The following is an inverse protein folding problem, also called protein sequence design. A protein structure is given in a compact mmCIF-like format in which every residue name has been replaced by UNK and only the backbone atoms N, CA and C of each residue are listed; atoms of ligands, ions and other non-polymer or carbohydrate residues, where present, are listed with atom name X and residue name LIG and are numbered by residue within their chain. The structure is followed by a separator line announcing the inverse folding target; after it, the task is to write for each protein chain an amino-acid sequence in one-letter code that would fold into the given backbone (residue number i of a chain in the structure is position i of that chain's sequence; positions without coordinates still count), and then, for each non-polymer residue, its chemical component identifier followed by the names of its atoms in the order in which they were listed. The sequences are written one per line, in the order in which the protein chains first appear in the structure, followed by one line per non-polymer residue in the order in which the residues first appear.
data_IF_796235759556
#
_entry.id   IF_796235759556
#
_cell.length_a   1.000
_cell.length_b   1.000
_cell.length_c   1.000
_cell.angle_alpha   90.00
_cell.angle_beta   90.00
_cell.angle_gamma   90.00
#
_symmetry.space_group_name_H-M   'P 1'
#
loop_
_entity.id
_entity.type
_entity.pdbx_description
1 polymer ?
#
# COMPACT_ATOMS: atom_id res chain seq x y z
N UNK A 1 10.60 -0.12 -11.08
CA UNK A 1 11.30 -1.13 -10.79
C UNK A 1 10.67 -1.31 -9.36
N UNK A 2 11.43 -2.67 -8.65
CA UNK A 2 11.08 -2.82 -7.27
C UNK A 2 12.74 -4.04 -6.93
N UNK A 3 13.24 -3.61 -6.63
CA UNK A 3 14.49 -4.57 -6.35
C UNK A 3 14.65 -4.50 -4.87
N UNK A 4 14.88 -6.13 -4.32
CA UNK A 4 15.06 -6.15 -2.59
C UNK A 4 16.32 -7.30 -2.95
N UNK A 5 16.98 -7.12 -2.40
CA UNK A 5 18.44 -7.48 -1.68
C UNK A 5 18.87 -8.21 -0.05
N UNK A 6 18.81 -9.70 -0.04
CA UNK A 6 19.68 -10.02 1.36
C UNK A 6 18.71 -9.35 2.43
N UNK A 7 17.32 -9.11 1.99
CA UNK A 7 16.36 -9.12 3.44
C UNK A 7 15.85 -10.03 4.13
N UNK A 8 15.99 -9.95 5.05
CA UNK A 8 15.43 -10.97 6.68
C UNK A 8 14.56 -9.65 7.59
N UNK A 9 13.61 -10.91 7.91
CA UNK A 9 13.01 -10.69 9.12
C UNK A 9 12.80 -11.26 10.31
N UNK A 10 13.06 -10.84 11.78
CA UNK A 10 12.86 -11.98 12.59
C UNK A 10 12.00 -11.13 13.82
N UNK A 11 10.74 -11.95 14.12
CA UNK A 11 9.80 -11.52 15.70
C UNK A 11 10.43 -12.67 16.74
N UNK A 12 10.63 -12.35 17.67
CA UNK A 12 10.72 -13.01 19.09
C UNK A 12 11.49 -14.17 18.87
N UNK A 13 12.85 -14.02 18.22
CA UNK A 13 13.77 -14.92 17.57
C UNK A 13 13.19 -15.88 16.91
N UNK A 14 12.22 -15.67 16.19
CA UNK A 14 11.83 -16.53 14.81
C UNK A 14 11.88 -15.64 13.71
N UNK A 15 12.90 -16.16 13.06
CA UNK A 15 12.81 -15.58 11.53
C UNK A 15 12.15 -16.44 10.55
N UNK A 16 11.73 -15.00 10.23
CA UNK A 16 10.07 -15.15 9.14
C UNK A 16 10.37 -14.93 7.95
N UNK A 17 11.36 -13.93 7.69
CA UNK A 17 11.70 -13.77 6.27
C UNK A 17 13.06 -14.11 6.15
N UNK A 18 13.79 -14.83 5.74
CA UNK A 18 15.42 -15.39 5.77
C UNK A 18 15.86 -15.20 3.98
N UNK A 19 17.25 -13.68 3.99
CA UNK A 19 17.87 -13.70 2.53
C UNK A 19 17.21 -13.41 1.47
N UNK A 20 16.10 -12.78 1.21
CA UNK A 20 15.09 -12.67 0.01
C UNK A 20 15.75 -11.81 -0.76
N UNK A 21 16.20 -12.58 -2.10
CA UNK A 21 16.26 -11.71 -3.35
C UNK A 21 15.25 -11.83 -4.16
N UNK A 22 14.88 -10.54 -4.56
CA UNK A 22 13.22 -10.02 -5.56
C UNK A 22 13.69 -9.37 -6.68
N UNK A 23 13.52 -9.62 -7.69
CA UNK A 23 13.40 -7.89 -8.80
C UNK A 23 12.11 -8.09 -9.17
N UNK A 24 11.35 -7.21 -9.48
CA UNK A 24 10.59 -6.64 -10.19
C UNK A 24 10.69 -5.95 -11.24
N UNK A 25 10.27 -6.32 -12.84
CA UNK A 25 10.07 -5.12 -13.63
C UNK A 25 9.16 -4.72 -14.00
N UNK A 26 9.42 -3.26 -14.68
CA UNK A 26 8.38 -2.50 -14.57
C UNK A 26 6.98 -2.84 -15.48
N UNK A 27 5.55 -2.96 -14.77
CA UNK A 27 4.42 -3.60 -15.78
C UNK A 27 4.69 -5.34 -15.32
N UNK A 28 5.37 -5.59 -14.93
CA UNK A 28 5.32 -6.99 -14.12
C UNK A 28 4.41 -7.23 -13.21
N UNK A 29 4.09 -8.19 -13.20
CA UNK A 29 2.69 -9.04 -11.94
C UNK A 29 3.46 -10.13 -11.44
N UNK A 30 3.58 -10.13 -9.86
CA UNK A 30 4.02 -11.15 -9.02
C UNK A 30 3.02 -11.69 -8.19
N UNK A 31 3.11 -13.18 -8.06
CA UNK A 31 2.07 -13.86 -7.08
C UNK A 31 3.33 -14.24 -6.23
N UNK A 32 3.13 -13.87 -4.51
CA UNK A 32 3.75 -14.36 -3.29
C UNK A 32 3.07 -15.76 -3.10
N UNK A 33 3.50 -16.88 -3.58
CA UNK A 33 2.64 -18.38 -2.71
C UNK A 33 3.12 -18.96 -1.94
N UNK A 34 2.72 -20.01 -1.04
CA UNK A 34 3.24 -20.33 0.23
C UNK A 34 2.24 -21.15 0.97
N UNK A 35 2.10 -21.35 1.96
CA UNK A 35 1.38 -21.74 3.41
C UNK A 35 1.17 -20.74 4.10
N UNK A 36 -0.02 -20.99 4.63
CA UNK A 36 -0.12 -19.78 5.51
C UNK A 36 1.23 -19.99 7.02
N UNK A 37 1.46 -18.60 7.61
CA UNK A 37 2.61 -18.79 8.11
C UNK A 37 4.07 -18.30 7.02
N UNK A 38 4.24 -18.44 6.11
CA UNK A 38 5.46 -18.83 5.37
C UNK A 38 5.98 -17.20 5.17
N UNK A 39 5.67 -15.86 5.74
CA UNK A 39 6.44 -14.62 6.21
C UNK A 39 5.26 -13.79 4.24
N UNK A 40 4.45 -14.43 3.88
CA UNK A 40 4.20 -13.92 2.66
C UNK A 40 4.03 -11.91 2.79
N UNK A 41 2.57 -12.12 4.21
CA UNK A 41 2.86 -10.24 4.49
C UNK A 41 3.53 -10.03 5.38
N UNK A 42 4.46 -10.52 5.93
CA UNK A 42 5.58 -9.87 6.31
C UNK A 42 6.35 -8.91 5.14
N UNK A 43 6.56 -10.11 4.14
CA UNK A 43 7.60 -9.74 3.11
C UNK A 43 7.12 -8.46 2.21
N UNK A 44 5.69 -8.59 1.81
CA UNK A 44 5.22 -7.22 1.22
C UNK A 44 5.22 -6.38 2.27
N UNK A 45 4.82 -6.68 3.24
CA UNK A 45 4.88 -4.95 4.49
C UNK A 45 6.90 -4.31 3.93
N UNK A 46 7.18 -5.40 4.46
CA UNK A 46 9.39 -4.99 3.84
C UNK A 46 8.90 -3.82 3.09
N UNK A 47 8.35 -4.17 1.63
CA UNK A 47 8.52 -4.14 0.51
C UNK A 47 7.73 -2.60 0.25
N UNK A 48 6.48 -2.64 0.69
CA UNK A 48 5.93 -1.67 1.17
C UNK A 48 5.90 -0.76 2.30
N UNK A 49 7.41 -1.02 2.53
CA UNK A 49 7.80 0.23 3.89
C UNK A 49 6.58 -0.02 5.24
N UNK A 50 5.67 -0.70 5.29
CA UNK A 50 5.17 -0.78 6.64
C UNK A 50 5.75 -1.31 7.54
N UNK A 51 7.10 -2.02 7.50
CA UNK A 51 7.65 -2.68 8.55
C UNK A 51 9.24 -2.54 7.94
N UNK A 52 10.27 -2.73 8.87
CA UNK A 52 11.25 -2.59 8.31
C UNK A 52 12.19 -3.87 8.33
N UNK A 53 13.28 -3.99 7.80
CA UNK A 53 14.23 -5.32 7.75
C UNK A 53 14.75 -5.39 9.12
N UNK A 54 15.46 -6.66 9.29
CA UNK A 54 16.44 -6.48 10.40
C UNK A 54 17.86 -5.77 9.91
N UNK A 55 18.55 -5.24 10.70
CA UNK A 55 19.52 -4.32 10.75
C UNK A 55 20.83 -5.15 9.97
N UNK A 56 20.97 -4.82 8.57
CA UNK A 56 22.01 -5.48 7.92
C UNK A 56 22.88 -4.69 6.82
N UNK A 57 23.90 -4.84 6.87
CA UNK A 57 24.93 -3.58 5.86
C UNK A 57 24.25 -4.28 4.49
N UNK A 58 24.07 -5.09 4.33
CA UNK A 58 24.00 -6.14 2.89
C UNK A 58 22.57 -5.80 2.46
N UNK A 59 21.76 -5.38 3.31
CA UNK A 59 20.30 -5.27 2.78
C UNK A 59 19.78 -3.92 1.99
N UNK A 60 19.09 -4.39 0.97
CA UNK A 60 18.20 -3.12 0.13
C UNK A 60 17.15 -3.37 -0.25
N UNK A 61 16.10 -2.24 -0.06
CA UNK A 61 15.17 -2.07 -0.81
C UNK A 61 14.85 -1.10 -1.70
N UNK A 62 15.01 -1.32 -2.74
CA UNK A 62 14.93 -0.08 -4.37
C UNK A 62 13.52 0.22 -4.76
N UNK A 63 12.50 0.72 -5.08
CA UNK A 63 11.53 1.32 -5.34
C UNK A 63 12.48 2.66 -6.50
N UNK A 64 11.64 2.22 -7.69
CA UNK A 64 11.94 3.45 -8.96
C UNK A 64 12.97 4.29 -8.19
N UNK A 65 14.63 3.19 -8.26
CA UNK A 65 15.61 3.54 -8.13
C UNK A 65 16.02 4.32 -7.09
N UNK A 66 14.77 4.46 -5.52
CA UNK A 66 15.01 5.07 -4.51
C UNK A 66 15.10 3.79 -3.44
N UNK A 67 16.82 3.63 -2.61
CA UNK A 67 16.75 2.82 -1.48
C UNK A 67 16.08 3.57 -0.55
N UNK A 68 15.10 2.62 0.03
CA UNK A 68 13.93 3.34 0.85
C UNK A 68 14.52 3.32 1.80
N UNK A 69 15.28 2.08 2.27
CA UNK A 69 15.76 2.15 3.96
C UNK A 69 17.07 3.40 3.98
N UNK A 70 17.10 3.54 2.91
CA UNK A 70 18.15 5.16 3.78
C UNK A 70 17.29 6.27 3.78
N UNK A 71 16.22 6.12 3.52
CA UNK A 71 14.85 7.66 4.14
C UNK A 71 15.01 7.79 5.51
N UNK A 72 14.80 9.07 5.95
CA UNK A 72 14.46 9.06 6.98
C UNK A 72 12.85 9.25 7.59
N UNK A 73 12.24 8.88 8.11
CA UNK A 73 10.85 8.86 8.56
C UNK A 73 10.08 10.01 7.85
N UNK A 74 10.26 10.89 7.82
CA UNK A 74 9.27 12.24 7.25
C UNK A 74 9.54 11.51 5.63
N UNK A 75 10.91 11.21 5.08
CA UNK A 75 10.53 11.34 3.72
C UNK A 75 10.33 9.79 3.29
N UNK A 76 10.17 8.73 4.07
CA UNK A 76 9.72 7.54 4.27
C UNK A 76 7.98 7.19 3.90
N UNK A 77 7.82 8.34 4.81
CA UNK A 77 6.27 8.63 4.81
C UNK A 77 5.47 9.54 3.54
N UNK A 78 6.07 9.92 3.33
CA UNK A 78 5.86 11.14 1.95
C UNK A 78 6.03 9.70 0.44
N UNK A 79 7.49 8.95 0.81
CA UNK A 79 7.24 8.35 -0.63
C UNK A 79 6.53 7.29 -0.71
N UNK A 80 5.82 6.43 0.50
CA UNK A 80 5.06 5.94 0.35
C UNK A 80 3.51 6.33 -0.02
N UNK A 81 3.21 7.63 0.69
CA UNK A 81 2.22 8.07 0.48
C UNK A 81 2.26 8.59 -1.15
N UNK A 82 3.09 8.53 -1.86
CA UNK A 82 3.14 9.10 -3.35
C UNK A 82 3.61 7.84 -4.04
N UNK A 83 4.57 7.01 -3.94
CA UNK A 83 4.70 5.90 -4.33
C UNK A 83 3.85 4.63 -4.85
N UNK A 84 3.40 4.27 -3.41
CA UNK A 84 2.89 2.71 -3.73
C UNK A 84 1.35 3.36 -3.48
N UNK A 85 0.59 2.36 -4.07
CA UNK A 85 -0.68 1.61 -3.09
C UNK A 85 -0.73 0.77 -2.62
N UNK A 86 -1.72 0.46 -1.39
CA UNK A 86 -1.82 -0.86 -0.78
C UNK A 86 -2.98 -1.11 -0.25
N UNK A 87 -3.25 -1.98 -0.54
CA UNK A 87 -4.50 -2.87 -0.71
C UNK A 87 -4.31 -4.15 0.94
N UNK A 88 -5.06 -3.50 2.09
CA UNK A 88 -5.15 -4.48 3.05
C UNK A 88 -5.68 -5.87 2.63
N UNK A 89 -5.57 -6.91 3.64
CA UNK A 89 -6.26 -8.22 3.40
C UNK A 89 -7.83 -7.24 4.21
N UNK A 90 -7.98 -7.16 4.82
CA UNK A 90 -9.51 -6.96 5.92
C UNK A 90 -9.98 -5.53 4.91
N UNK A 91 -9.51 -4.89 4.02
CA UNK A 91 -9.35 -3.24 3.49
C UNK A 91 -9.21 -2.06 4.28
N UNK A 92 -9.12 -2.07 5.75
CA UNK A 92 -8.96 -1.13 6.52
C UNK A 92 -9.40 0.09 6.50
N UNK A 93 -10.57 0.13 5.96
CA UNK A 93 -11.54 1.36 5.77
C UNK A 93 -11.35 2.07 7.38
N UNK A 94 -11.58 3.20 7.29
CA UNK A 94 -12.23 4.31 8.60
C UNK A 94 -13.02 4.26 8.75
N UNK A 95 -14.23 3.47 9.59
CA UNK A 95 -15.09 3.18 10.12
C UNK A 95 -16.06 4.39 9.87
N UNK A 96 -15.50 5.84 10.38
CA UNK A 96 -15.96 6.97 10.56
C UNK A 96 -16.03 7.75 9.38
N UNK A 97 -15.39 7.38 8.32
CA UNK A 97 -15.68 8.21 7.04
C UNK A 97 -16.49 7.19 5.78
N UNK A 98 -16.99 8.17 5.10
CA UNK A 98 -17.38 7.89 3.95
C UNK A 98 -16.80 7.08 3.04
N UNK A 99 -17.29 6.07 1.73
CA UNK A 99 -16.60 5.87 1.15
C UNK A 99 -15.39 6.73 -0.22
N UNK A 100 -16.47 7.99 -0.30
CA UNK A 100 -15.60 9.25 -0.86
C UNK A 100 -14.33 9.64 0.11
N UNK A 101 -14.32 9.65 1.57
CA UNK A 101 -13.91 10.27 2.48
C UNK A 101 -12.53 9.65 2.47
N UNK A 102 -13.12 8.01 2.74
CA UNK A 102 -11.98 7.16 2.81
C UNK A 102 -10.92 7.29 1.80
N UNK A 103 -11.36 7.26 0.26
CA UNK A 103 -10.45 7.47 -1.18
C UNK A 103 -9.85 8.91 -1.03
N UNK A 104 -10.74 9.86 -0.74
CA UNK A 104 -9.68 11.21 -0.28
C UNK A 104 -8.38 11.09 0.26
N UNK A 105 -8.44 10.48 1.57
CA UNK A 105 -7.29 10.64 2.73
C UNK A 105 -5.89 10.46 2.38
N UNK A 106 -5.25 10.23 1.24
CA UNK A 106 -3.86 9.97 1.02
C UNK A 106 -3.90 11.10 0.14
N UNK A 107 -4.94 11.40 -0.84
CA UNK A 107 -4.80 12.94 -1.32
C UNK A 107 -4.99 13.93 -0.31
N UNK A 108 -5.15 14.26 0.41
CA UNK A 108 -5.19 15.37 1.15
C UNK A 108 -3.81 14.84 2.00
N UNK A 109 -3.69 14.33 2.87
CA UNK A 109 -2.24 13.72 3.51
C UNK A 109 -0.96 14.24 2.30
N UNK A 110 -1.04 14.42 1.05
CA UNK A 110 -0.27 14.56 0.02
C UNK A 110 -0.14 16.41 -0.09
N UNK A 111 -1.28 16.72 0.30
CA UNK A 111 -1.29 18.29 0.54
C UNK A 111 -2.25 18.68 -0.63
N UNK A 112 -3.00 17.79 -1.28
CA UNK A 112 -4.26 18.34 -2.66
C UNK A 112 -5.10 18.86 -1.99
N UNK A 113 -5.97 20.34 -3.05
CA UNK A 113 -7.03 20.49 -2.65
C UNK A 113 -7.97 19.58 -2.42
N UNK A 114 -8.77 19.76 -1.53
CA UNK A 114 -9.81 18.61 -1.32
C UNK A 114 -11.14 18.88 -2.31
N UNK A 115 -11.27 20.05 -3.15
CA UNK A 115 -11.99 20.05 -4.10
C UNK A 115 -11.52 19.39 -5.23
N UNK A 116 -10.16 19.15 -5.48
CA UNK A 116 -9.45 18.53 -6.34
C UNK A 116 -9.81 16.99 -6.28
N UNK A 117 -9.53 16.32 -4.81
CA UNK A 117 -9.55 14.99 -4.38
C UNK A 117 -10.45 14.45 -4.83
N UNK A 118 -11.65 15.88 -3.84
CA UNK A 118 -13.06 14.75 -4.28
C UNK A 118 -13.73 14.49 -5.80
N UNK A 119 -13.32 15.44 -6.62
CA UNK A 119 -13.13 15.52 -8.86
C UNK A 119 -12.53 14.10 -8.78
N UNK A 120 -11.12 14.12 -8.38
CA UNK A 120 -10.39 12.25 -8.66
C UNK A 120 -11.13 11.57 -7.98
N UNK A 121 -11.64 11.31 -7.22
CA UNK A 121 -12.33 10.44 -6.21
C UNK A 121 -13.43 9.75 -6.78
N UNK A 122 -14.34 10.73 -7.46
CA UNK A 122 -15.33 10.33 -7.69
C UNK A 122 -15.48 9.92 -8.72
N UNK A 123 -14.57 10.23 -9.78
CA UNK A 123 -14.26 9.41 -10.93
C UNK A 123 -13.66 8.28 -10.99
N UNK A 124 -12.83 7.70 -10.03
CA UNK A 124 -12.61 6.92 -8.97
C UNK A 124 -13.43 5.84 -8.86
N UNK A 125 -14.25 5.94 -8.36
CA UNK A 125 -15.60 5.56 -7.41
C UNK A 125 -16.31 4.76 -8.70
N UNK A 126 -16.65 5.80 -9.47
CA UNK A 126 -17.76 6.13 -10.83
C UNK A 126 -16.81 4.82 -11.65
N UNK A 127 -15.26 4.56 -11.98
CA UNK A 127 -14.77 3.23 -12.91
C UNK A 127 -15.07 2.32 -12.18
N UNK A 128 -15.00 2.29 -10.68
CA UNK A 128 -15.87 1.02 -10.15
C UNK A 128 -16.56 0.46 -9.57
N UNK A 129 -17.69 1.19 -10.62
CA UNK A 129 -19.04 0.88 -10.11
C UNK A 129 -19.52 1.67 -8.96
N UNK A 130 -19.14 2.42 -8.17
CA UNK A 130 -19.51 2.57 -6.84
C UNK A 130 -20.16 4.05 -6.69
N UNK A 131 -20.62 4.36 -8.25
CA UNK A 131 -21.68 5.80 -7.71
C UNK A 131 -22.49 6.21 -7.33
N UNK A 132 -23.42 4.98 -6.47
CA UNK A 132 -24.39 5.07 -5.66
C UNK A 132 -24.48 4.86 -4.33
N UNK A 133 -22.95 4.35 -3.97
CA UNK A 133 -22.73 4.21 -2.56
C UNK A 133 -21.67 5.00 -2.11
N UNK A 134 -20.92 6.18 -2.64
CA UNK A 134 -20.03 7.13 -2.49
C UNK A 134 -20.19 7.76 -0.99
N UNK A 135 -21.68 7.91 -0.71
CA UNK A 135 -21.84 8.81 0.54
C UNK A 135 -22.51 7.69 1.81
N UNK A 136 -22.04 6.19 1.49
CA UNK A 136 -21.87 5.32 2.54
C UNK A 136 -21.23 5.06 3.09
N UNK A 137 -20.69 4.66 4.74
CA UNK A 137 -20.27 4.53 5.57
C UNK A 137 -19.66 2.57 5.13
N UNK A 138 -18.62 2.53 5.63
CA UNK A 138 -18.17 0.96 5.58
C UNK A 138 -18.79 0.08 6.23
N UNK A 139 -19.47 0.30 7.32
CA UNK A 139 -20.70 -0.79 7.66
C UNK A 139 -22.34 -1.11 6.92
N UNK A 140 -22.16 -0.15 6.06
CA UNK A 140 -23.30 -0.32 4.75
C UNK A 140 -22.96 -0.36 3.43
N UNK A 141 -21.59 -1.51 3.22
CA UNK A 141 -20.99 -1.43 1.99
C UNK A 141 -20.66 -2.97 2.21
N UNK A 142 -21.34 -4.10 1.28
CA UNK A 142 -20.83 -5.09 0.65
C UNK A 142 -19.33 -5.17 1.12
N UNK A 143 -18.83 -6.74 1.42
CA UNK A 143 -17.65 -6.89 1.47
C UNK A 143 -16.90 -6.61 -0.59
N UNK A 144 -17.56 -6.84 -1.28
CA UNK A 144 -17.21 -6.28 -2.92
C UNK A 144 -17.12 -4.75 -2.95
N UNK A 145 -17.41 -4.38 -2.45
CA UNK A 145 -17.78 -2.59 -2.27
C UNK A 145 -16.72 -2.38 -1.36
N UNK A 146 -16.13 -2.79 -0.40
CA UNK A 146 -15.33 -2.30 0.42
C UNK A 146 -14.15 -2.50 0.03
N UNK A 147 -13.75 -3.88 -0.33
CA UNK A 147 -13.03 -4.16 -1.43
C UNK A 147 -12.37 -2.88 -2.91
N UNK A 148 -13.23 -2.95 -3.50
CA UNK A 148 -13.21 -1.96 -4.81
C UNK A 148 -12.89 -0.15 -3.80
N UNK A 149 -13.53 -0.10 -2.96
CA UNK A 149 -13.18 1.61 -2.43
C UNK A 149 -11.74 1.47 -1.95
N UNK A 150 -11.47 0.61 -0.98
CA UNK A 150 -9.79 0.13 -0.81
C UNK A 150 -9.12 0.01 -2.30
N UNK A 151 -9.40 -0.24 -3.10
CA UNK A 151 -8.89 -0.11 -4.47
C UNK A 151 -8.71 1.45 -5.04
N UNK A 152 -9.82 2.02 -4.81
CA UNK A 152 -9.72 3.61 -5.18
C UNK A 152 -8.72 4.44 -4.52
N UNK A 153 -8.86 3.95 -2.83
CA UNK A 153 -8.05 4.67 -2.01
C UNK A 153 -6.51 4.40 -2.34
N UNK A 154 -6.05 3.36 -3.12
CA UNK A 154 -4.50 2.57 -3.26
C UNK A 154 -4.45 3.48 -4.54
N UNK A 155 -5.15 4.04 -5.49
CA UNK A 155 -4.88 4.43 -6.99
C UNK A 155 -4.84 6.21 -6.81
N UNK A 156 -5.80 6.71 -5.69
CA UNK A 156 -5.97 7.91 -5.80
C UNK A 156 -4.66 9.07 -5.88
N UNK A 157 -3.20 8.56 -5.58
CA UNK A 157 -2.30 9.29 -6.01
C UNK A 157 -1.53 9.25 -6.95
N UNK A 158 -2.28 8.34 -8.02
CA UNK A 158 -1.09 7.48 -8.72
C UNK A 158 -0.21 7.12 -8.87
N UNK A 159 -0.03 5.79 -8.09
CA UNK A 159 1.22 5.45 -7.46
C UNK A 159 1.70 4.44 -8.70
N UNK A 160 3.07 4.85 -9.29
CA UNK A 160 3.81 4.25 -10.14
C UNK A 160 4.64 2.89 -10.35
#
# INVERSE_FOLDING_TARGET
MISVKNVSKTYNNKKVVNEIDLIVNKGEIISIIGPSGAGKTTLLNLISTLDSPDKNNDSMIKINDVDVLNLNDKNLSKFRNTQIGFIFQFHELLPEFTALENVIIPAIIKGEKKNISIKKATNLLATLDLSNVINQFPSQLSGGEQQRVAVARALINDPK
#
